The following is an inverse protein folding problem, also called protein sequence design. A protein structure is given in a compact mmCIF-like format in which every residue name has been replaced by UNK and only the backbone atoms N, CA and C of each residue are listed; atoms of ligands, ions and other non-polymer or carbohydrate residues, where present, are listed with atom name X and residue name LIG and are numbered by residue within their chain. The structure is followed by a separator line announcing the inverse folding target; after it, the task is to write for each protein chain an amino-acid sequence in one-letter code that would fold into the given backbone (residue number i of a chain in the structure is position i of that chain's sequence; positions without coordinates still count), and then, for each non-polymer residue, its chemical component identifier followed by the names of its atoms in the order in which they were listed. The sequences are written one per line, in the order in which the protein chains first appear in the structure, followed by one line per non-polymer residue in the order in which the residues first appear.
data_IF_002552362495
#
_entry.id   IF_002552362495
#
_cell.length_a   1.000
_cell.length_b   1.000
_cell.length_c   1.000
_cell.angle_alpha   90.00
_cell.angle_beta   90.00
_cell.angle_gamma   90.00
#
_symmetry.space_group_name_H-M   'P 1'
#
loop_
_entity.id
_entity.type
_entity.pdbx_description
1 polymer ?
#
# COMPACT_ATOMS: atom_id res chain seq x y z
N UNK A 1 -4.47 23.14 -10.67
CA UNK A 1 -4.00 24.12 -10.63
C UNK A 1 -3.28 23.95 -12.01
N UNK A 2 -2.83 23.33 -12.92
CA UNK A 2 -2.58 23.23 -14.52
C UNK A 2 -3.62 23.62 -15.22
N UNK A 3 -5.13 23.29 -15.03
CA UNK A 3 -5.86 23.74 -15.82
C UNK A 3 -6.79 25.21 -15.60
N UNK A 4 -6.35 25.76 -14.46
CA UNK A 4 -6.16 27.06 -13.74
C UNK A 4 -5.02 27.87 -13.95
N UNK A 5 -4.03 27.61 -14.96
CA UNK A 5 -3.22 28.43 -15.31
C UNK A 5 -2.33 28.13 -14.18
N UNK A 6 -2.31 27.64 -12.83
CA UNK A 6 -1.19 27.86 -11.91
C UNK A 6 -0.05 27.01 -12.58
N UNK A 7 1.24 27.35 -12.33
CA UNK A 7 2.57 26.64 -12.23
C UNK A 7 2.56 26.39 -11.05
N UNK A 8 2.45 24.66 -11.02
CA UNK A 8 2.74 24.01 -9.68
C UNK A 8 4.39 23.76 -9.74
N UNK A 9 5.24 23.77 -10.49
CA UNK A 9 6.46 23.16 -10.26
C UNK A 9 7.10 23.95 -9.32
N UNK A 10 7.10 24.33 -9.09
CA UNK A 10 7.53 25.36 -7.20
C UNK A 10 6.70 24.67 -6.25
N UNK A 11 5.63 23.51 -6.09
CA UNK A 11 4.84 23.43 -5.25
C UNK A 11 5.45 22.25 -4.58
N UNK A 12 5.76 21.50 -3.57
CA UNK A 12 5.73 20.44 -3.14
C UNK A 12 4.60 19.68 -3.18
N UNK A 13 4.39 18.98 -4.35
CA UNK A 13 3.19 17.99 -4.06
C UNK A 13 3.40 16.60 -4.60
N UNK A 14 2.71 15.46 -3.88
CA UNK A 14 2.85 14.19 -3.64
C UNK A 14 1.93 13.63 -4.90
N UNK A 15 1.36 14.24 -5.31
CA UNK A 15 0.02 14.03 -6.43
C UNK A 15 0.74 14.47 -7.78
N UNK A 16 0.17 13.21 -8.60
CA UNK A 16 0.62 13.97 -10.05
C UNK A 16 -0.12 14.43 -10.83
N UNK A 17 0.06 15.26 -11.71
CA UNK A 17 -1.52 16.05 -13.09
C UNK A 17 -1.73 14.63 -13.52
N UNK A 18 -3.47 14.80 -13.68
CA UNK A 18 -3.88 13.79 -14.78
C UNK A 18 -4.11 15.23 -15.84
N UNK A 19 -3.51 16.11 -16.13
CA UNK A 19 -4.34 16.50 -17.58
C UNK A 19 -3.35 15.99 -18.83
N UNK A 20 -2.09 15.53 -18.95
CA UNK A 20 -1.84 14.77 -19.53
C UNK A 20 -2.84 13.58 -19.97
N UNK A 21 -2.99 12.68 -19.34
CA UNK A 21 -4.19 11.52 -19.70
C UNK A 21 -5.88 12.51 -19.96
N UNK A 22 -6.12 13.36 -19.27
CA UNK A 22 -7.54 13.75 -19.79
C UNK A 22 -7.37 13.87 -21.38
N UNK A 23 -5.97 14.89 -21.58
CA UNK A 23 -5.38 15.69 -22.95
C UNK A 23 -5.62 14.66 -24.01
N UNK A 24 -5.60 13.05 -23.79
CA UNK A 24 -4.97 12.11 -24.42
C UNK A 24 -4.10 11.75 -24.99
N UNK A 25 -2.83 12.65 -24.52
CA UNK A 25 -1.41 12.85 -24.51
C UNK A 25 -1.03 11.63 -23.95
N UNK A 26 -1.26 11.25 -23.43
CA UNK A 26 -1.11 9.59 -22.83
C UNK A 26 -1.93 8.60 -22.33
N UNK A 27 -1.79 7.41 -22.53
CA UNK A 27 -2.74 6.19 -22.75
C UNK A 27 -2.48 5.62 -21.16
N UNK A 28 -1.25 5.80 -20.67
CA UNK A 28 -0.97 5.14 -19.55
C UNK A 28 -0.35 6.24 -18.84
N UNK A 29 -0.93 5.90 -17.36
CA UNK A 29 -0.65 6.56 -16.00
C UNK A 29 0.54 6.05 -15.75
N UNK A 30 1.76 6.97 -14.92
CA UNK A 30 2.76 6.24 -14.53
C UNK A 30 2.85 5.06 -13.38
N UNK A 31 3.39 4.26 -13.84
CA UNK A 31 3.72 3.01 -12.75
C UNK A 31 4.43 2.84 -11.79
N UNK A 32 3.93 4.42 -10.55
CA UNK A 32 4.97 4.86 -9.59
C UNK A 32 3.94 3.53 -8.61
N UNK A 33 5.21 3.25 -7.22
CA UNK A 33 4.46 2.67 -6.69
C UNK A 33 3.47 3.94 -5.63
N UNK A 34 2.64 3.52 -5.14
CA UNK A 34 1.40 4.13 -4.10
C UNK A 34 1.76 3.34 -2.89
N UNK A 35 2.02 3.94 -1.77
CA UNK A 35 2.01 3.62 -0.16
C UNK A 35 0.42 4.01 0.38
N UNK A 36 0.14 2.88 1.40
CA UNK A 36 -0.49 3.12 2.48
C UNK A 36 0.41 2.80 3.71
N UNK A 37 -0.11 3.48 4.72
CA UNK A 37 0.71 3.06 6.05
C UNK A 37 -0.73 3.23 7.33
N UNK A 38 -0.63 2.24 8.04
CA UNK A 38 -1.81 2.15 8.83
C UNK A 38 -0.80 1.45 10.37
N UNK A 39 -0.28 2.29 11.26
CA UNK A 39 0.39 1.25 12.16
C UNK A 39 -0.70 1.28 13.58
N UNK A 40 -1.41 1.28 13.45
CA UNK A 40 -2.42 1.11 14.18
C UNK A 40 -3.74 0.02 14.29
N UNK A 41 -4.32 -0.02 15.60
CA UNK A 41 -5.39 -1.25 15.47
C UNK A 41 -6.86 -0.33 15.27
N UNK A 42 -7.69 -1.06 14.51
CA UNK A 42 -8.86 -0.29 14.45
C UNK A 42 -10.15 -1.11 15.35
N UNK A 43 -10.04 -0.82 16.12
CA UNK A 43 -11.56 -1.95 16.88
C UNK A 43 -13.03 -1.57 16.07
N UNK A 44 -13.69 -2.50 15.76
CA UNK A 44 -15.21 -3.07 15.43
C UNK A 44 -16.08 -3.44 16.13
N UNK A 45 -17.29 -3.02 16.46
CA UNK A 45 -18.23 -4.03 17.12
C UNK A 45 -18.49 -5.19 17.09
N UNK A 46 -18.80 -5.67 15.66
CA UNK A 46 -19.09 -6.77 15.10
C UNK A 46 -17.53 -7.06 14.07
N UNK A 47 -16.44 -7.56 14.34
CA UNK A 47 -15.26 -8.19 13.44
C UNK A 47 -15.56 -9.64 12.84
N UNK A 48 -15.43 -9.76 11.67
CA UNK A 48 -15.56 -10.95 10.99
C UNK A 48 -14.32 -10.87 11.13
N UNK A 49 -14.03 -12.28 11.73
CA UNK A 49 -12.55 -12.49 11.93
C UNK A 49 -11.63 -13.01 10.60
N UNK A 50 -12.36 -13.58 9.06
CA UNK A 50 -12.17 -13.62 8.20
C UNK A 50 -11.11 -12.10 7.69
N UNK A 51 -11.79 -11.16 8.04
CA UNK A 51 -10.63 -9.67 7.65
C UNK A 51 -9.59 -9.48 8.33
N UNK A 52 -10.05 -9.69 10.26
CA UNK A 52 -8.73 -9.25 11.02
C UNK A 52 -7.66 -10.16 11.62
N UNK A 53 -8.26 -11.65 11.66
CA UNK A 53 -7.96 -13.00 12.03
C UNK A 53 -8.29 -12.52 13.62
N UNK A 54 -8.57 -11.78 14.20
CA UNK A 54 -8.71 -11.37 15.92
C UNK A 54 -10.36 -10.85 15.89
N UNK A 55 -10.97 -11.38 16.71
CA UNK A 55 -12.17 -11.47 17.04
C UNK A 55 -12.72 -9.47 17.92
N UNK A 56 -11.71 -9.10 18.16
CA UNK A 56 -11.38 -7.51 18.09
C UNK A 56 -11.06 -6.15 17.40
N UNK A 57 -10.29 -6.49 16.39
CA UNK A 57 -9.75 -6.08 15.60
C UNK A 57 -10.64 -5.90 14.15
N UNK A 58 -11.00 -4.49 13.71
CA UNK A 58 -11.31 -4.76 12.33
C UNK A 58 -9.80 -4.46 11.06
N UNK A 59 -8.97 -3.90 12.08
CA UNK A 59 -7.48 -4.05 10.89
C UNK A 59 -6.49 -3.96 12.09
N UNK A 60 -5.32 -4.80 11.39
CA UNK A 60 -3.88 -4.46 12.42
C UNK A 60 -2.98 -3.92 11.73
N UNK A 61 -1.88 -3.38 12.59
CA UNK A 61 -0.93 -2.27 12.03
C UNK A 61 -0.33 -2.65 10.61
N UNK A 62 -0.32 -2.25 9.67
CA UNK A 62 0.05 -2.98 8.22
C UNK A 62 0.53 -2.23 7.16
N UNK A 63 1.59 -2.03 6.56
CA UNK A 63 1.84 -1.34 5.56
C UNK A 63 1.64 -1.69 4.07
N UNK A 64 1.36 -1.26 3.08
CA UNK A 64 0.43 -1.54 1.65
C UNK A 64 1.26 -0.92 0.50
N UNK A 65 1.78 -1.56 -0.66
CA UNK A 65 2.89 -0.94 -1.63
C UNK A 65 1.60 -1.56 -2.64
N UNK A 66 1.25 -0.79 -3.80
CA UNK A 66 0.77 -1.42 -5.24
C UNK A 66 2.03 -0.52 -6.16
N UNK A 67 2.09 -1.15 -7.00
CA UNK A 67 2.81 -0.67 -8.23
C UNK A 67 2.48 -1.72 -9.40
N UNK A 68 1.57 -1.32 -10.47
CA UNK A 68 0.94 -1.66 -11.13
C UNK A 68 0.01 -2.81 -10.93
N UNK A 69 0.04 -4.03 -11.08
CA UNK A 69 -0.68 -4.98 -10.72
C UNK A 69 -0.33 -5.51 -9.79
N UNK A 70 0.63 -5.64 -8.89
CA UNK A 70 1.02 -6.13 -7.83
C UNK A 70 0.78 -5.40 -6.49
N UNK A 71 0.68 -5.96 -5.67
CA UNK A 71 0.31 -5.32 -4.27
C UNK A 71 0.97 -6.39 -3.15
N UNK A 72 1.56 -6.40 -2.59
CA UNK A 72 2.48 -6.42 -0.99
C UNK A 72 1.77 -5.58 0.10
N UNK A 73 1.37 -6.64 0.79
CA UNK A 73 1.27 -6.07 2.03
C UNK A 73 2.20 -6.58 3.06
N UNK A 74 2.09 -6.00 3.86
CA UNK A 74 3.84 -5.89 5.26
C UNK A 74 2.85 -6.14 6.30
N UNK A 75 2.64 -7.09 7.42
CA UNK A 75 1.74 -7.57 8.75
C UNK A 75 3.21 -6.90 9.64
N UNK A 76 2.74 -6.16 10.92
CA UNK A 76 4.00 -5.79 11.61
C UNK A 76 4.40 -6.90 13.12
N UNK A 77 2.58 -6.98 13.41
CA UNK A 77 2.60 -8.01 14.53
C UNK A 77 3.72 -9.47 14.20
N UNK A 78 3.43 -9.94 12.77
CA UNK A 78 3.87 -11.22 12.24
C UNK A 78 5.04 -11.08 11.46
N UNK A 79 5.65 -10.07 10.89
CA UNK A 79 6.64 -9.63 9.97
C UNK A 79 6.15 -10.72 8.76
N UNK A 80 4.70 -11.05 8.84
CA UNK A 80 4.13 -11.63 7.34
C UNK A 80 4.17 -11.00 6.29
N UNK A 81 4.69 -11.38 5.13
CA UNK A 81 4.51 -10.59 4.09
C UNK A 81 3.37 -11.08 3.10
N UNK A 82 2.53 -10.60 2.36
CA UNK A 82 1.53 -11.30 1.28
C UNK A 82 1.79 -9.99 0.16
N UNK A 83 1.61 -11.03 -1.13
CA UNK A 83 1.69 -10.29 -2.40
C UNK A 83 0.86 -10.74 -3.28
N UNK A 84 0.01 -10.32 -4.15
CA UNK A 84 -1.22 -10.17 -4.66
C UNK A 84 -0.71 -9.98 -6.10
N UNK A 85 -1.31 -10.46 -7.14
CA UNK A 85 -1.65 -10.05 -8.60
C UNK A 85 -3.04 -9.71 -8.96
N UNK A 86 -3.47 -8.35 -8.26
CA UNK A 86 -4.56 -7.67 -8.27
C UNK A 86 -5.29 -7.42 -9.35
N UNK A 87 -4.58 -7.65 -10.90
CA UNK A 87 -4.89 -8.14 -11.92
C UNK A 87 -5.52 -9.93 -12.21
N UNK A 88 -5.07 -10.63 -11.46
CA UNK A 88 -6.21 -12.01 -11.66
C UNK A 88 -6.39 -12.10 -10.45
N UNK A 89 -6.50 -11.32 -9.31
CA UNK A 89 -7.34 -12.13 -8.64
C UNK A 89 -7.32 -10.75 -7.77
N UNK A 90 -8.32 -10.19 -7.81
CA UNK A 90 -9.08 -8.88 -7.72
C UNK A 90 -9.43 -8.99 -5.93
N UNK A 91 -9.94 -10.70 -5.34
CA UNK A 91 -10.39 -10.56 -4.53
C UNK A 91 -9.58 -10.98 -3.12
N UNK A 92 -7.76 -10.76 -3.95
CA UNK A 92 -6.54 -11.09 -2.64
C UNK A 92 -6.66 -12.41 -2.20
N UNK A 93 -6.90 -13.81 -2.72
CA UNK A 93 -7.42 -14.89 -2.16
C UNK A 93 -6.36 -15.51 -2.30
N UNK A 94 -5.26 -15.45 -2.76
CA UNK A 94 -4.48 -16.34 -2.98
C UNK A 94 -3.00 -15.93 -2.83
N UNK A 95 -2.44 -15.61 -1.95
CA UNK A 95 -0.98 -15.42 -1.20
C UNK A 95 0.58 -15.98 -2.37
N UNK A 96 0.74 -14.97 -2.97
CA UNK A 96 1.85 -15.36 -4.52
C UNK A 96 3.27 -15.02 -3.56
N UNK A 97 3.60 -14.65 -1.86
CA UNK A 97 4.66 -14.35 -2.00
C UNK A 97 5.69 -15.48 -1.70
N UNK A 98 5.23 -16.52 -1.39
CA UNK A 98 6.10 -17.79 -1.30
C UNK A 98 6.40 -18.15 -2.86
N UNK A 99 5.91 -18.10 -3.79
CA UNK A 99 5.56 -18.16 -5.34
C UNK A 99 6.67 -17.69 -6.29
N UNK A 100 6.96 -16.16 -5.78
CA UNK A 100 7.62 -14.85 -6.37
C UNK A 100 8.60 -14.45 -4.92
N UNK A 101 9.80 -15.33 -4.87
CA UNK A 101 10.42 -14.78 -3.73
C UNK A 101 11.23 -13.44 -3.95
N UNK A 102 11.82 -13.29 -5.11
CA UNK A 102 12.89 -12.22 -5.75
C UNK A 102 11.42 -11.02 -5.80
N UNK A 103 10.53 -11.47 -6.46
CA UNK A 103 9.61 -10.15 -6.50
C UNK A 103 9.03 -9.48 -4.91
N UNK A 104 8.34 -10.42 -4.03
CA UNK A 104 8.37 -10.38 -2.87
C UNK A 104 9.75 -9.06 -1.86
N UNK A 105 10.94 -9.24 -1.83
CA UNK A 105 12.03 -8.83 -1.56
C UNK A 105 12.45 -7.92 -2.33
N UNK A 106 11.97 -7.09 -3.72
CA UNK A 106 12.26 -6.38 -4.70
C UNK A 106 11.16 -5.05 -3.92
N UNK A 107 9.50 -5.44 -3.94
CA UNK A 107 8.67 -4.76 -3.16
C UNK A 107 9.19 -3.87 -2.24
N UNK A 108 9.50 -5.43 -1.37
CA UNK A 108 9.55 -4.96 0.88
C UNK A 108 10.33 -3.55 0.70
N UNK A 109 11.96 -4.50 -0.04
CA UNK A 109 13.01 -3.25 0.33
C UNK A 109 12.47 -1.40 -0.38
N UNK A 110 11.48 -1.71 -1.36
CA UNK A 110 11.04 -0.64 -1.66
C UNK A 110 9.79 0.20 -0.75
N UNK A 111 9.26 -0.70 -0.27
CA UNK A 111 8.46 -0.38 1.04
C UNK A 111 9.31 0.06 1.83
N UNK A 112 10.08 -0.70 2.73
CA UNK A 112 11.03 -0.20 3.33
C UNK A 112 12.02 1.09 3.28
N UNK A 113 12.25 1.55 2.15
CA UNK A 113 13.45 2.87 1.45
C UNK A 113 12.06 3.72 2.21
N UNK A 114 10.55 3.72 1.40
CA UNK A 114 10.19 4.78 1.47
C UNK A 114 9.27 5.10 2.97
N UNK A 115 9.18 4.16 4.05
CA UNK A 115 9.41 4.24 5.05
C UNK A 115 9.96 4.91 6.09
N UNK A 116 11.17 4.44 5.63
CA UNK A 116 12.45 5.65 6.14
C UNK A 116 12.80 7.04 5.64
N UNK A 117 12.30 7.00 4.21
CA UNK A 117 11.98 8.42 3.48
C UNK A 117 11.01 8.99 4.50
N UNK A 118 10.21 9.22 4.47
CA UNK A 118 8.85 9.73 4.96
C UNK A 118 8.75 9.76 7.24
N UNK A 119 9.92 8.90 6.85
CA UNK A 119 9.81 9.06 9.09
C UNK A 119 8.52 8.10 9.65
N UNK A 120 8.11 7.18 8.59
CA UNK A 120 6.48 6.32 9.21
C UNK A 120 7.08 5.79 10.29
N UNK A 121 6.24 5.91 11.36
CA UNK A 121 6.39 5.30 12.31
C UNK A 121 5.69 3.75 12.59
N UNK A 122 6.63 3.08 12.86
CA UNK A 122 6.50 1.74 13.17
C UNK A 122 5.90 1.21 14.11
N UNK A 123 4.85 0.32 14.77
CA UNK A 123 4.48 -0.76 15.72
C UNK A 123 5.28 -1.62 15.77
N UNK A 124 5.40 -1.40 17.38
CA UNK A 124 6.47 -2.19 18.23
C UNK A 124 5.97 -2.98 18.55
N UNK A 125 4.86 -2.42 19.41
CA UNK A 125 4.14 -3.75 20.33
C UNK A 125 3.10 -3.97 19.93
N UNK A 126 2.86 -5.62 20.05
CA UNK A 126 1.17 -5.95 19.73
C UNK A 126 0.61 -5.80 20.56
N UNK A 127 -0.76 -5.52 20.30
CA UNK A 127 -1.53 -5.20 21.25
C UNK A 127 -2.46 -6.87 21.76
N UNK A 128 -2.28 -6.97 23.30
CA UNK A 128 -2.60 -8.54 23.44
C UNK A 128 -4.00 -8.27 23.58
N UNK A 129 -4.86 -7.87 23.25
CA UNK A 129 -6.07 -8.17 22.82
C UNK A 129 -7.07 -8.41 22.27
#
# INVERSE_FOLDING_TARGET
MELAGIDSRSLQMDGRSLLPLLRGQTKRYDKRPLFWHFPAYLEGDKVDMRESGTPHFRTRPVSVLRQGTWKLIEHYETGKLELYNIRQDVSEKRNLSADNPRKTKTLHELLENWKKKVGAPESTQPNPE
#
